data_IF_158232217235
#
_entry.id   IF_158232217235
#
_cell.length_a   1.000
_cell.length_b   1.000
_cell.length_c   1.000
_cell.angle_alpha   90.00
_cell.angle_beta   90.00
_cell.angle_gamma   90.00
#
_symmetry.space_group_name_H-M   'P 1'
#
loop_
_entity.id
_entity.type
_entity.pdbx_description
1 polymer ?
#
# COMPACT_ATOMS: atom_id res chain seq x y z
N UNK A 1 -26.59 8.40 -3.99
CA UNK A 1 -26.46 7.94 -2.25
C UNK A 1 -25.18 7.08 -1.71
N UNK A 2 -24.28 7.89 -1.79
CA UNK A 2 -22.85 6.97 -1.67
C UNK A 2 -22.58 6.73 0.26
N UNK A 3 -22.72 5.86 0.19
CA UNK A 3 -22.40 5.89 1.83
C UNK A 3 -21.01 4.99 1.21
N UNK A 4 -20.13 5.70 1.68
CA UNK A 4 -18.55 5.50 2.14
C UNK A 4 -18.48 5.38 3.32
N UNK A 5 -18.49 3.88 3.64
CA UNK A 5 -17.99 3.43 4.99
C UNK A 5 -16.78 3.27 5.05
N UNK A 6 -16.29 4.42 6.26
CA UNK A 6 -15.29 4.35 6.88
C UNK A 6 -14.84 3.50 7.71
N UNK A 7 -13.37 2.82 7.20
CA UNK A 7 -12.78 1.13 7.72
C UNK A 7 -13.22 1.64 9.22
N UNK A 8 -13.72 0.43 10.15
CA UNK A 8 -13.11 0.69 11.44
C UNK A 8 -12.47 0.20 11.71
N UNK A 9 -11.55 0.46 12.73
CA UNK A 9 -10.45 0.29 13.25
C UNK A 9 -10.73 -0.66 14.19
N UNK A 10 -10.17 -2.21 13.27
CA UNK A 10 -10.35 -3.20 13.88
C UNK A 10 -9.37 -3.47 15.18
N UNK A 11 -10.24 -4.04 16.46
CA UNK A 11 -9.07 -4.18 17.71
C UNK A 11 -8.86 -5.48 17.34
N UNK A 12 -7.36 -5.83 16.89
CA UNK A 12 -6.84 -6.12 16.27
C UNK A 12 -6.92 -7.48 17.87
N UNK A 13 -7.64 -7.65 18.59
CA UNK A 13 -7.13 -8.53 19.64
C UNK A 13 -8.78 -8.70 20.36
N UNK A 14 -9.93 -8.74 19.11
CA UNK A 14 -11.04 -8.82 19.57
C UNK A 14 -11.83 -9.46 18.37
N UNK A 15 -11.51 -10.65 18.32
CA UNK A 15 -12.07 -11.36 16.91
C UNK A 15 -12.71 -13.18 17.16
N UNK A 16 -13.78 -13.35 17.68
CA UNK A 16 -14.59 -14.05 17.79
C UNK A 16 -13.95 -15.70 17.06
N UNK A 17 -13.66 -15.72 15.52
CA UNK A 17 -13.49 -16.48 14.76
C UNK A 17 -13.16 -15.62 13.79
N UNK A 18 -12.50 -16.65 12.74
CA UNK A 18 -11.13 -16.75 11.67
C UNK A 18 -12.04 -16.88 10.77
N UNK A 19 -12.41 -16.47 8.92
CA UNK A 19 -12.66 -17.13 7.86
C UNK A 19 -11.61 -17.26 6.71
N UNK A 20 -11.60 -18.19 5.72
CA UNK A 20 -10.25 -18.48 4.69
C UNK A 20 -11.92 -18.46 3.69
N UNK A 21 -11.51 -17.42 2.39
CA UNK A 21 -12.44 -17.76 1.20
C UNK A 21 -11.03 -17.67 0.26
N UNK A 22 -11.95 -16.90 -1.10
CA UNK A 22 -11.69 -16.49 -2.59
C UNK A 22 -11.71 -15.33 -2.49
N UNK A 23 -10.69 -14.49 -2.96
CA UNK A 23 -10.53 -13.23 -3.24
C UNK A 23 -10.89 -12.84 -4.51
N UNK A 24 -12.31 -11.94 -4.71
CA UNK A 24 -12.85 -11.27 -6.24
C UNK A 24 -11.81 -10.54 -6.60
N UNK A 25 -11.67 -9.93 -7.64
CA UNK A 25 -10.88 -9.15 -8.08
C UNK A 25 -10.76 -7.66 -7.86
N UNK A 26 -11.97 -7.14 -7.52
CA UNK A 26 -12.78 -6.11 -6.94
C UNK A 26 -12.11 -6.09 -5.73
N UNK A 27 -12.17 -6.97 -4.22
CA UNK A 27 -11.46 -6.94 -3.54
C UNK A 27 -9.97 -6.59 -3.02
N UNK A 28 -9.16 -7.54 -4.44
CA UNK A 28 -7.80 -7.34 -4.83
C UNK A 28 -7.39 -5.94 -4.86
N UNK A 29 -8.12 -5.20 -5.39
CA UNK A 29 -8.13 -3.67 -6.51
C UNK A 29 -8.55 -3.26 -4.87
N UNK A 30 -9.61 -3.26 -4.01
CA UNK A 30 -9.68 -2.42 -2.72
C UNK A 30 -8.85 -2.45 -1.38
N UNK A 31 -7.51 -4.12 -1.75
CA UNK A 31 -6.90 -3.60 -0.69
C UNK A 31 -5.44 -2.93 -1.16
N UNK A 32 -5.60 -2.53 -2.65
CA UNK A 32 -4.56 -1.86 -3.02
C UNK A 32 -4.22 -0.64 -2.81
N UNK A 33 -3.35 -0.29 -2.22
CA UNK A 33 -2.73 1.43 -2.63
C UNK A 33 -2.75 1.78 -3.42
N UNK A 34 -2.08 1.12 -4.81
CA UNK A 34 -1.72 1.80 -5.92
C UNK A 34 -1.07 0.15 -6.80
N UNK A 35 -0.64 0.89 -8.26
CA UNK A 35 -0.60 -0.39 -9.39
C UNK A 35 0.62 -0.34 -9.54
N UNK A 36 1.80 -1.39 -9.66
CA UNK A 36 3.30 -1.32 -10.16
C UNK A 36 3.37 -1.43 -11.43
N UNK A 37 3.74 -0.60 -12.08
CA UNK A 37 4.08 -0.93 -13.86
C UNK A 37 5.08 -1.47 -13.99
N UNK A 38 6.17 -1.37 -13.59
CA UNK A 38 7.33 -1.66 -13.63
C UNK A 38 8.52 -2.47 -12.61
N UNK A 39 8.82 -3.41 -13.39
CA UNK A 39 9.70 -4.71 -12.66
C UNK A 39 11.03 -3.89 -11.72
N UNK A 40 11.52 -2.58 -11.90
CA UNK A 40 12.26 -2.64 -11.09
C UNK A 40 12.60 -2.11 -10.26
N UNK A 41 13.61 -2.36 -8.66
CA UNK A 41 13.29 -2.49 -7.32
C UNK A 41 13.85 -1.10 -6.92
N UNK A 42 15.29 -1.30 -7.11
CA UNK A 42 15.93 -0.07 -6.07
C UNK A 42 16.85 0.31 -7.28
N UNK A 43 17.25 1.72 -7.04
CA UNK A 43 18.26 2.31 -7.99
C UNK A 43 19.65 1.72 -7.86
N UNK A 44 20.44 1.17 -8.45
CA UNK A 44 21.83 0.68 -7.76
C UNK A 44 22.92 1.99 -7.46
N UNK A 45 22.95 3.10 -7.92
CA UNK A 45 23.41 4.49 -7.11
C UNK A 45 23.52 4.68 -6.39
N UNK A 46 22.25 5.74 -6.26
CA UNK A 46 21.30 6.29 -5.21
C UNK A 46 20.68 5.29 -3.93
N UNK A 47 20.48 4.42 -4.47
CA UNK A 47 20.00 3.22 -3.48
C UNK A 47 18.33 3.68 -2.93
N UNK A 48 17.67 4.63 -3.69
CA UNK A 48 16.39 5.36 -3.50
C UNK A 48 15.27 3.87 -4.58
N UNK A 49 14.32 3.92 -4.20
CA UNK A 49 13.31 2.89 -4.99
C UNK A 49 12.71 3.71 -6.16
N UNK A 50 12.75 2.77 -7.07
CA UNK A 50 12.07 2.98 -8.22
C UNK A 50 10.95 3.71 -8.78
N UNK A 51 10.64 4.57 -9.30
CA UNK A 51 9.53 5.26 -9.02
C UNK A 51 8.39 4.45 -10.20
N UNK A 52 6.98 4.00 -9.69
CA UNK A 52 6.51 3.12 -10.20
C UNK A 52 6.79 0.99 -10.33
N UNK A 53 8.01 1.50 -9.66
CA UNK A 53 8.67 -0.56 -9.56
C UNK A 53 8.15 -1.13 -8.04
N UNK A 54 8.54 -2.00 -7.80
CA UNK A 54 8.32 -2.85 -6.68
C UNK A 54 8.26 -2.25 -5.84
N UNK A 55 9.24 -1.28 -4.85
CA UNK A 55 8.86 -0.39 -3.96
C UNK A 55 8.76 1.12 -4.20
N UNK A 56 8.00 1.16 -5.02
CA UNK A 56 7.55 2.49 -4.78
C UNK A 56 6.60 3.18 -3.50
N UNK A 57 7.75 4.36 -3.32
CA UNK A 57 6.94 4.81 -2.03
C UNK A 57 5.64 5.56 -2.17
N UNK A 58 5.56 5.61 -3.17
CA UNK A 58 3.75 6.15 -3.61
C UNK A 58 2.88 5.27 -3.15
N UNK A 59 2.95 4.03 -3.50
CA UNK A 59 2.19 3.03 -3.31
C UNK A 59 2.01 2.26 -1.70
N UNK A 60 3.38 1.98 -1.55
CA UNK A 60 3.88 1.08 -0.03
C UNK A 60 4.30 2.23 0.96
N UNK A 61 4.68 3.54 0.72
CA UNK A 61 4.37 4.39 2.21
C UNK A 61 6.24 5.12 2.13
N UNK A 62 6.81 6.18 2.42
CA UNK A 62 7.74 6.60 2.19
C UNK A 62 8.82 5.57 3.26
N UNK A 63 10.30 5.81 2.59
CA UNK A 63 11.20 4.79 3.37
C UNK A 63 11.48 5.82 4.27
N UNK A 64 11.52 6.95 4.80
CA UNK A 64 11.60 7.86 6.13
C UNK A 64 10.91 8.07 7.04
N UNK A 65 10.61 7.92 8.02
CA UNK A 65 9.40 8.63 8.76
C UNK A 65 9.37 10.22 8.42
N UNK A 66 8.19 10.80 8.34
CA UNK A 66 7.58 11.99 7.90
C UNK A 66 8.57 12.82 6.84
N UNK A 67 8.95 12.28 6.11
CA UNK A 67 10.02 12.58 4.98
C UNK A 67 9.34 11.91 3.37
N UNK A 68 8.99 13.00 2.57
CA UNK A 68 8.69 12.94 1.11
C UNK A 68 10.03 12.42 0.47
N UNK A 69 9.43 11.57 -0.34
CA UNK A 69 11.02 11.24 -1.77
C UNK A 69 11.80 12.34 -1.62
N UNK A 70 10.96 13.37 -2.32
CA UNK A 70 12.12 14.53 -3.14
C UNK A 70 12.54 15.25 -1.56
N UNK A 71 12.79 14.90 -0.89
CA UNK A 71 13.31 15.90 0.41
C UNK A 71 12.46 17.14 0.89
N UNK A 72 11.27 17.23 0.19
CA UNK A 72 10.85 18.97 0.40
C UNK A 72 10.06 18.82 2.04
N UNK A 73 9.43 17.70 2.03
CA UNK A 73 8.53 17.81 2.82
C UNK A 73 8.98 16.60 4.20
#
# INVERSE_FOLDING_TARGET
MDKKEGRPLLDVNNFDRIRIGLASPEQIRAWSSGEVKKPETINYRTLKPEREGLFCEKIFGPTRDWECHCGKY
#
